data_IF_567694875829
#
_entry.id   IF_567694875829
#
_cell.length_a   1.000
_cell.length_b   1.000
_cell.length_c   1.000
_cell.angle_alpha   90.00
_cell.angle_beta   90.00
_cell.angle_gamma   90.00
#
_symmetry.space_group_name_H-M   'P 1'
#
loop_
_entity.id
_entity.type
_entity.pdbx_description
1 polymer ?
#
# COMPACT_ATOMS: atom_id res chain seq x y z
N UNK A 1 4.26 -2.81 13.39
CA UNK A 1 3.05 -3.30 12.98
C UNK A 1 3.95 -3.85 11.77
N UNK A 2 3.84 -5.20 11.36
CA UNK A 2 4.45 -5.22 10.33
C UNK A 2 3.18 -5.29 8.98
N UNK A 3 4.38 -4.55 7.53
CA UNK A 3 2.99 -4.60 6.21
C UNK A 3 4.07 -4.90 5.25
N UNK A 4 3.01 -5.72 4.71
CA UNK A 4 3.62 -6.22 3.10
C UNK A 4 2.54 -5.66 1.90
N UNK A 5 3.34 -4.82 1.45
CA UNK A 5 2.87 -4.36 0.43
C UNK A 5 2.91 -5.19 -0.96
N UNK A 6 2.26 -5.20 -1.65
CA UNK A 6 1.92 -5.71 -2.95
C UNK A 6 1.29 -4.92 -4.54
N UNK A 7 2.26 -4.49 -5.34
CA UNK A 7 2.16 -3.74 -6.90
C UNK A 7 1.83 -4.52 -7.75
N UNK A 8 0.89 -5.11 -8.64
CA UNK A 8 0.45 -5.84 -9.36
C UNK A 8 1.13 -5.23 -10.44
N UNK A 9 1.71 -4.23 -10.68
CA UNK A 9 2.99 -3.67 -11.61
C UNK A 9 3.91 -4.41 -11.34
N UNK A 10 4.36 -4.76 -12.28
CA UNK A 10 6.08 -5.99 -12.10
C UNK A 10 5.65 -7.05 -11.09
N UNK A 11 4.96 -7.35 -10.86
CA UNK A 11 4.65 -8.53 -9.55
C UNK A 11 5.53 -7.78 -8.33
N UNK A 12 5.64 -6.81 -7.87
CA UNK A 12 6.55 -6.03 -7.11
C UNK A 12 5.85 -6.02 -5.53
N UNK A 13 6.47 -7.05 -4.65
CA UNK A 13 6.13 -6.62 -3.61
C UNK A 13 7.53 -6.84 -2.70
N UNK A 14 7.07 -5.92 -0.98
CA UNK A 14 8.30 -5.51 -0.29
C UNK A 14 7.48 -5.66 1.25
N UNK A 15 8.31 -6.05 2.30
CA UNK A 15 8.06 -5.77 3.59
C UNK A 15 7.98 -4.19 4.18
N UNK A 16 7.59 -3.97 5.26
CA UNK A 16 7.97 -2.84 6.03
C UNK A 16 7.64 -2.92 7.80
N UNK A 17 8.64 -2.22 8.49
CA UNK A 17 7.65 -1.78 9.67
C UNK A 17 7.08 -0.25 9.89
N UNK A 18 6.04 -0.04 10.00
CA UNK A 18 4.98 0.84 9.92
C UNK A 18 4.73 0.93 11.70
N UNK A 19 4.68 2.22 12.28
CA UNK A 19 4.06 2.76 13.82
C UNK A 19 2.88 3.17 13.60
N UNK A 20 2.24 3.68 12.55
CA UNK A 20 0.95 3.84 12.63
C UNK A 20 0.59 3.78 10.94
N UNK A 21 -0.56 3.57 11.09
CA UNK A 21 -1.78 3.21 9.98
C UNK A 21 -1.91 4.42 9.50
N UNK A 22 -1.15 5.27 8.73
CA UNK A 22 -1.47 6.29 8.29
C UNK A 22 -1.30 6.69 7.09
N UNK A 23 -2.45 6.89 6.07
CA UNK A 23 -1.94 7.10 4.19
C UNK A 23 -0.82 7.19 4.20
N UNK A 24 -0.12 8.80 4.57
CA UNK A 24 1.11 9.41 4.40
C UNK A 24 2.21 8.40 4.64
N UNK A 25 1.82 7.84 5.85
CA UNK A 25 3.52 6.51 5.87
C UNK A 25 2.88 5.50 4.69
N UNK A 26 1.90 5.11 4.55
CA UNK A 26 1.69 3.96 3.54
C UNK A 26 1.94 4.21 2.33
N UNK A 27 1.56 5.83 1.89
CA UNK A 27 2.46 6.80 0.59
C UNK A 27 4.06 6.51 0.42
N UNK A 28 4.44 7.31 1.47
CA UNK A 28 5.84 7.04 1.73
C UNK A 28 6.80 5.57 1.50
N UNK A 29 6.27 4.33 2.06
CA UNK A 29 6.85 3.09 1.64
C UNK A 29 6.21 2.79 -0.06
N UNK A 30 5.02 3.11 -0.23
CA UNK A 30 4.73 2.67 -2.29
C UNK A 30 5.46 3.71 -3.01
N UNK A 31 5.83 4.92 -2.87
CA UNK A 31 6.53 6.09 -4.22
C UNK A 31 7.79 5.58 -3.53
N UNK A 32 8.38 5.40 -2.68
CA UNK A 32 10.16 5.13 -2.16
C UNK A 32 10.38 3.53 -2.70
N UNK A 33 9.58 2.55 -2.88
CA UNK A 33 9.75 1.11 -2.89
C UNK A 33 8.87 1.09 -4.10
N UNK A 34 8.08 1.14 -4.09
CA UNK A 34 6.84 0.60 -5.64
C UNK A 34 7.11 1.08 -6.89
N UNK A 35 8.67 1.99 -7.13
CA UNK A 35 8.22 2.95 -8.27
C UNK A 35 7.52 2.87 -9.35
N UNK A 36 6.58 3.96 -8.44
CA UNK A 36 5.58 4.27 -9.07
C UNK A 36 5.19 5.80 -9.89
N UNK A 37 4.97 5.80 -10.81
CA UNK A 37 4.90 6.61 -11.44
C UNK A 37 4.03 8.26 -11.43
N UNK A 38 2.43 7.20 -11.26
CA UNK A 38 2.07 8.45 -10.61
C UNK A 38 1.82 8.57 -8.91
N UNK A 39 1.84 10.08 -8.53
CA UNK A 39 2.05 10.49 -7.14
C UNK A 39 0.80 10.35 -6.38
N UNK A 40 -0.29 10.44 -7.11
CA UNK A 40 -1.98 10.50 -7.22
C UNK A 40 -2.47 9.00 -6.17
N UNK A 41 -2.05 8.44 -5.17
CA UNK A 41 -2.22 7.22 -4.64
C UNK A 41 -3.15 7.46 -3.41
N UNK A 42 -4.34 6.30 -3.24
CA UNK A 42 -5.42 6.59 -2.48
C UNK A 42 -5.24 4.98 -1.60
N UNK A 43 -5.58 4.99 0.04
CA UNK A 43 -5.89 3.63 0.44
C UNK A 43 -7.05 3.87 1.16
N UNK A 44 -7.14 2.35 0.98
CA UNK A 44 -8.88 1.46 1.91
C UNK A 44 -8.22 0.70 2.86
N UNK A 45 -8.68 0.19 3.92
CA UNK A 45 -8.15 -0.35 4.97
C UNK A 45 -9.54 -0.99 5.56
N UNK A 46 -9.29 -2.36 5.64
CA UNK A 46 -10.38 -2.84 6.15
C UNK A 46 -9.94 -3.72 7.60
N UNK A 47 -10.65 -3.38 8.94
CA UNK A 47 -10.02 -3.83 9.93
C UNK A 47 -10.11 -5.08 10.24
N UNK A 48 -11.36 -6.20 9.64
CA UNK A 48 -11.80 -7.03 9.77
C UNK A 48 -11.16 -8.14 9.32
N UNK A 49 -10.38 -8.01 8.06
CA UNK A 49 -9.45 -8.97 6.94
C UNK A 49 -8.11 -8.59 7.16
N UNK A 50 -7.71 -6.97 7.71
CA UNK A 50 -6.19 -6.35 8.30
C UNK A 50 -5.84 -6.41 6.78
N UNK A 51 -6.37 -6.41 5.83
CA UNK A 51 -5.92 -6.38 4.69
C UNK A 51 -6.38 -4.59 3.55
N UNK A 52 -5.68 -3.95 3.19
CA UNK A 52 -6.12 -2.86 2.38
C UNK A 52 -5.83 -2.53 1.04
N UNK A 53 -6.53 -1.97 0.28
CA UNK A 53 -5.80 -1.51 -1.16
C UNK A 53 -5.70 -0.05 -1.62
N UNK A 54 -4.96 -0.56 -2.43
CA UNK A 54 -4.18 0.65 -3.23
C UNK A 54 -4.59 0.97 -4.52
N UNK A 55 -5.11 2.27 -4.77
CA UNK A 55 -6.09 2.89 -6.29
C UNK A 55 -5.10 4.12 -6.13
N UNK A 56 -5.54 4.02 -7.60
CA UNK A 56 -4.75 5.46 -8.07
C UNK A 56 -6.25 6.42 -8.57
N UNK A 57 -5.96 7.53 -9.04
CA UNK A 57 -6.80 8.94 -8.57
C UNK A 57 -8.04 8.85 -8.82
N UNK A 58 -8.26 7.64 -10.66
CA UNK A 58 -9.42 7.07 -10.55
C UNK A 58 -10.16 5.77 -10.18
N UNK A 59 -9.18 5.25 -8.93
CA UNK A 59 -10.14 4.30 -8.22
C UNK A 59 -9.82 2.92 -9.43
N UNK A 60 -8.23 2.79 -9.89
CA UNK A 60 -7.96 1.65 -10.61
C UNK A 60 -7.24 0.85 -10.00
N UNK A 61 -7.19 -0.16 -9.40
CA UNK A 61 -6.27 -1.15 -8.20
C UNK A 61 -5.07 -1.27 -8.66
N UNK A 62 -4.18 -0.60 -8.12
CA UNK A 62 -2.80 -1.07 -8.54
C UNK A 62 -1.94 -1.67 -7.42
N UNK A 63 -2.56 -2.41 -6.56
CA UNK A 63 -2.26 -3.49 -5.64
C UNK A 63 -2.58 -3.34 -4.29
N UNK A 64 -2.44 -4.21 -3.27
CA UNK A 64 -3.02 -4.31 -1.99
C UNK A 64 -1.87 -4.34 -0.95
N UNK A 65 -2.14 -4.51 0.26
CA UNK A 65 -1.19 -4.45 1.59
C UNK A 65 -2.04 -5.40 2.31
N UNK A 66 -1.14 -6.15 3.27
CA UNK A 66 -1.85 -6.39 4.82
C UNK A 66 -0.74 -6.12 5.75
N UNK A 67 -1.60 -6.33 6.62
CA UNK A 67 -0.86 -5.80 8.24
C UNK A 67 -0.91 -7.20 9.09
N UNK A 68 0.53 -7.66 9.35
CA UNK A 68 0.39 -8.53 10.42
C UNK A 68 0.63 -7.84 11.70
N UNK A 69 -0.69 -7.99 12.59
CA UNK A 69 -0.39 -7.56 13.63
C UNK A 69 -0.09 -8.96 15.01
#
# INVERSE_FOLDING_TARGET
>A
MKITFNLFKDNLSWGGIIHQLNGDVLRRHVLVSGNVDDMNIKFSYCETTLTGSITDQHDCVLGDFSILA
#
